data_IF_508462169203
#
_entry.id   IF_508462169203
#
_cell.length_a   1.000
_cell.length_b   1.000
_cell.length_c   1.000
_cell.angle_alpha   90.00
_cell.angle_beta   90.00
_cell.angle_gamma   90.00
#
_symmetry.space_group_name_H-M   'P 1'
#
loop_
_entity.id
_entity.type
_entity.pdbx_description
1 polymer ?
#
# COMPACT_ATOMS: atom_id res chain seq x y z
N UNK A 1 -13.40 13.83 -15.12
CA UNK A 1 -13.08 12.20 -15.93
C UNK A 1 -14.06 12.42 -16.52
N UNK A 2 -13.13 12.00 -17.87
CA UNK A 2 -13.48 11.49 -19.59
C UNK A 2 -13.20 9.81 -19.60
N UNK A 3 -14.51 9.55 -19.66
CA UNK A 3 -15.34 8.15 -19.45
C UNK A 3 -14.49 6.78 -20.59
N UNK A 4 -13.52 8.19 -21.21
CA UNK A 4 -13.02 7.14 -22.69
C UNK A 4 -11.27 6.74 -21.93
N UNK A 5 -11.04 7.02 -21.17
CA UNK A 5 -10.22 6.93 -20.47
C UNK A 5 -9.56 5.53 -20.53
N UNK A 6 -8.42 5.18 -21.14
CA UNK A 6 -7.61 3.70 -21.06
C UNK A 6 -6.95 3.27 -19.49
N UNK A 7 -7.82 2.83 -18.82
CA UNK A 7 -7.34 2.04 -17.00
C UNK A 7 -6.37 1.31 -17.32
N UNK A 8 -5.67 0.51 -18.47
CA UNK A 8 -4.96 -0.36 -18.42
C UNK A 8 -3.39 -0.14 -18.28
N UNK A 9 -2.93 -1.21 -17.64
CA UNK A 9 -1.50 -0.73 -17.55
C UNK A 9 -0.84 -1.64 -18.74
N UNK A 10 0.04 -1.16 -19.57
CA UNK A 10 0.57 -1.31 -20.80
C UNK A 10 2.28 -1.93 -20.33
N UNK A 11 2.78 -2.83 -20.47
CA UNK A 11 4.19 -3.01 -20.16
C UNK A 11 5.48 -2.68 -21.48
N UNK A 12 5.93 -1.75 -21.24
CA UNK A 12 6.99 -1.79 -22.55
C UNK A 12 8.26 -2.41 -22.37
N UNK A 13 8.81 -2.71 -21.03
CA UNK A 13 10.16 -3.04 -21.01
C UNK A 13 9.82 -3.64 -19.77
N UNK A 14 10.87 -5.09 -19.74
CA UNK A 14 10.01 -6.03 -18.27
C UNK A 14 10.97 -5.42 -16.97
N UNK A 15 9.72 -5.42 -15.96
CA UNK A 15 9.41 -4.34 -14.62
C UNK A 15 9.05 -5.53 -13.75
N UNK A 16 9.09 -5.22 -12.47
CA UNK A 16 8.36 -5.58 -11.29
C UNK A 16 7.42 -4.96 -10.88
N UNK A 17 6.32 -5.34 -10.51
CA UNK A 17 5.01 -4.27 -10.17
C UNK A 17 4.43 -5.13 -8.81
N UNK A 18 4.26 -3.64 -7.24
CA UNK A 18 3.99 -4.07 -6.89
C UNK A 18 2.92 -2.93 -6.47
N UNK A 19 1.35 -3.79 -5.92
CA UNK A 19 0.66 -3.32 -5.17
C UNK A 19 0.23 -2.19 -4.03
N UNK A 20 0.03 -1.57 -3.96
CA UNK A 20 -0.03 -0.36 -3.22
C UNK A 20 -1.40 -0.12 -2.22
N UNK A 21 -1.88 -0.55 -1.20
CA UNK A 21 -3.09 -0.18 -0.75
C UNK A 21 -3.17 1.46 -0.60
N UNK A 22 -3.87 1.89 -0.65
CA UNK A 22 -4.24 3.03 -0.12
C UNK A 22 -5.43 3.57 0.93
N UNK A 23 -6.35 2.81 0.37
CA UNK A 23 -7.85 3.40 1.09
C UNK A 23 -8.87 2.76 0.81
N UNK A 24 -9.80 2.17 1.36
CA UNK A 24 -11.02 1.57 1.25
C UNK A 24 -11.77 2.45 2.48
N UNK A 25 -13.26 2.64 1.89
CA UNK A 25 -14.50 3.52 2.43
C UNK A 25 -15.44 2.19 2.66
N UNK A 26 -15.50 1.28 1.73
CA UNK A 26 -16.38 0.09 1.78
C UNK A 26 -16.34 -0.59 3.11
N UNK A 27 -17.46 -1.25 3.47
CA UNK A 27 -17.71 -1.62 4.65
C UNK A 27 -17.94 -3.24 3.79
N UNK A 28 -17.77 -3.54 2.82
CA UNK A 28 -18.02 -4.69 2.54
C UNK A 28 -16.34 -5.23 2.29
N UNK A 29 -16.76 -6.92 2.54
CA UNK A 29 -15.12 -7.62 2.24
C UNK A 29 -14.78 -8.00 1.05
N UNK A 30 -14.29 -7.22 0.51
CA UNK A 30 -14.20 -7.35 -1.07
C UNK A 30 -13.08 -8.05 -1.48
N UNK A 31 -12.99 -8.77 -2.62
CA UNK A 31 -11.32 -9.19 -2.89
C UNK A 31 -10.95 -8.39 -4.29
N UNK A 32 -9.23 -8.02 -4.51
CA UNK A 32 -9.25 -7.54 -5.44
C UNK A 32 -7.87 -8.31 -5.62
N UNK A 33 -8.24 -8.16 -7.32
CA UNK A 33 -7.24 -8.99 -8.40
C UNK A 33 -6.70 -8.63 -9.59
N UNK A 34 -6.09 -9.14 -10.48
CA UNK A 34 -5.49 -8.25 -11.31
C UNK A 34 -5.78 -9.94 -12.76
N UNK A 35 -6.10 -9.51 -13.54
CA UNK A 35 -5.48 -10.43 -15.08
C UNK A 35 -4.14 -9.82 -16.47
N UNK A 36 -3.71 -10.58 -16.69
CA UNK A 36 -2.78 -9.99 -17.99
C UNK A 36 -3.55 -10.82 -19.48
N UNK A 37 -3.30 -9.95 -19.97
CA UNK A 37 -3.29 -10.47 -21.62
C UNK A 37 -2.09 -9.64 -22.89
N UNK A 38 -1.76 -10.19 -24.01
CA UNK A 38 -1.13 -9.72 -24.33
C UNK A 38 -1.62 -8.49 -25.18
N UNK A 39 -0.71 -6.93 -25.18
CA UNK A 39 -1.33 -5.81 -25.52
C UNK A 39 -2.36 -5.73 -26.64
N UNK A 40 -2.12 -6.58 -27.43
CA UNK A 40 -2.73 -6.68 -29.02
C UNK A 40 -4.34 -7.50 -28.97
N UNK A 41 -4.39 -8.06 -27.88
CA UNK A 41 -5.58 -9.38 -27.86
C UNK A 41 -6.28 -8.85 -26.11
N UNK A 42 -6.57 -7.56 -26.17
CA UNK A 42 -7.51 -7.31 -25.04
C UNK A 42 -8.98 -8.30 -25.03
N UNK A 43 -8.76 -9.00 -23.97
CA UNK A 43 -10.20 -9.78 -23.57
C UNK A 43 -11.87 -9.26 -24.03
N UNK A 44 -12.83 -9.43 -24.68
CA UNK A 44 -14.02 -9.00 -24.58
C UNK A 44 -15.07 -9.74 -24.12
N UNK A 45 -14.24 -11.30 -23.72
CA UNK A 45 -16.14 -11.77 -22.64
C UNK A 45 -14.70 -12.41 -21.46
N UNK A 46 -15.53 -12.66 -20.44
CA UNK A 46 -14.77 -12.86 -19.53
C UNK A 46 -14.67 -14.45 -19.34
N UNK A 47 -14.63 -15.57 -20.14
CA UNK A 47 -14.00 -16.85 -20.65
C UNK A 47 -12.54 -16.65 -20.81
N UNK A 48 -12.08 -15.91 -21.18
CA UNK A 48 -10.45 -14.88 -21.99
C UNK A 48 -9.61 -14.56 -20.61
N UNK A 49 -10.51 -14.46 -19.09
CA UNK A 49 -10.04 -14.34 -18.56
C UNK A 49 -9.26 -14.66 -17.60
N UNK A 50 -7.82 -14.99 -17.08
CA UNK A 50 -7.69 -16.23 -15.84
C UNK A 50 -6.71 -14.93 -14.65
N UNK A 51 -8.15 -15.14 -13.68
CA UNK A 51 -7.96 -13.92 -12.38
C UNK A 51 -6.12 -14.89 -11.84
N UNK A 52 -6.21 -13.63 -11.20
CA UNK A 52 -4.94 -14.12 -10.45
C UNK A 52 -5.18 -12.34 -9.32
N UNK A 53 -5.04 -13.63 -7.50
CA UNK A 53 -5.67 -12.55 -6.80
C UNK A 53 -4.65 -11.85 -6.26
N UNK A 54 -4.79 -10.51 -5.92
CA UNK A 54 -4.11 -9.49 -5.21
C UNK A 54 -3.74 -9.75 -3.60
N UNK A 55 -5.96 -9.27 -3.01
CA UNK A 55 -5.93 -9.10 -2.04
C UNK A 55 -6.88 -10.28 -1.39
N UNK A 56 -6.69 -10.41 -1.11
CA UNK A 56 -8.46 -11.85 -0.76
C UNK A 56 -9.00 -11.00 0.24
N UNK A 57 -8.60 -10.12 0.81
CA UNK A 57 -9.74 -9.07 1.16
C UNK A 57 -9.33 -7.64 1.74
N UNK A 58 -10.04 -7.05 1.30
CA UNK A 58 -9.38 -5.23 1.01
C UNK A 58 -10.73 -4.75 2.56
N UNK A 59 -10.27 -4.26 3.44
CA UNK A 59 -10.98 -3.82 4.34
C UNK A 59 -10.04 -3.18 5.54
N UNK A 60 -10.18 -2.05 4.90
CA UNK A 60 -9.82 -0.98 6.31
C UNK A 60 -10.40 -0.79 7.28
N UNK A 61 -10.58 -2.10 8.36
CA UNK A 61 -11.17 -1.97 9.75
C UNK A 61 -10.55 -0.71 10.66
N UNK A 62 -11.11 -0.28 10.81
CA UNK A 62 -10.86 0.54 12.03
C UNK A 62 -10.54 -0.68 13.30
N UNK A 63 -8.98 -0.25 13.01
CA UNK A 63 -8.14 -1.61 14.51
C UNK A 63 -9.23 -1.67 15.69
N UNK A 64 -10.35 -1.73 15.78
CA UNK A 64 -10.91 -2.01 17.59
C UNK A 64 -11.96 -3.60 17.21
N UNK A 65 -11.42 -4.84 16.81
CA UNK A 65 -12.08 -5.29 16.93
C UNK A 65 -10.97 -6.76 16.53
N UNK A 66 -10.90 -7.91 17.84
CA UNK A 66 -10.30 -8.82 17.65
C UNK A 66 -10.53 -9.64 16.42
N UNK A 67 -12.05 -9.57 15.68
CA UNK A 67 -11.58 -10.07 14.66
C UNK A 67 -11.52 -9.30 13.37
N UNK A 68 -10.35 -8.58 12.67
CA UNK A 68 -9.67 -8.32 11.81
C UNK A 68 -8.43 -8.96 11.56
N UNK A 69 -8.15 -10.12 11.93
CA UNK A 69 -6.92 -10.71 11.50
C UNK A 69 -7.24 -11.14 9.76
N UNK A 70 -6.07 -10.61 9.25
CA UNK A 70 -6.15 -10.61 8.09
C UNK A 70 -6.48 -8.97 7.21
N UNK A 71 -6.90 -8.21 7.56
CA UNK A 71 -7.35 -6.77 6.96
C UNK A 71 -5.90 -6.21 6.88
N UNK A 72 -6.17 -5.20 5.81
CA UNK A 72 -5.42 -4.67 5.13
C UNK A 72 -5.29 -3.40 5.78
N UNK A 73 -3.67 -2.87 5.66
CA UNK A 73 -3.45 -1.10 6.24
C UNK A 73 -3.04 -0.37 5.35
N UNK A 74 -2.98 0.48 5.19
CA UNK A 74 -2.60 1.94 4.48
C UNK A 74 -0.95 1.51 4.09
N UNK A 75 -0.50 1.49 2.88
CA UNK A 75 1.13 1.24 3.01
C UNK A 75 1.28 0.12 2.54
N UNK A 76 0.19 -0.73 3.10
CA UNK A 76 0.29 -2.73 2.61
C UNK A 76 0.71 -3.02 1.14
N UNK A 77 1.97 -3.79 0.95
CA UNK A 77 2.11 -4.13 -0.55
C UNK A 77 2.32 -4.84 -0.65
N UNK A 78 1.64 -5.57 -1.73
CA UNK A 78 1.94 -6.97 -2.64
C UNK A 78 2.73 -7.62 -3.89
N UNK A 79 3.85 -8.10 -3.95
CA UNK A 79 3.99 -8.01 -5.28
C UNK A 79 3.38 -9.02 -6.14
N UNK A 80 3.19 -8.55 -7.16
CA UNK A 80 2.62 -8.67 -8.19
C UNK A 80 3.39 -9.68 -9.29
N UNK A 81 2.98 -11.14 -9.75
CA UNK A 81 3.34 -12.05 -9.91
C UNK A 81 2.48 -12.18 -11.83
N UNK A 82 3.60 -12.62 -12.14
CA UNK A 82 3.32 -12.85 -13.95
C UNK A 82 3.13 -14.32 -13.98
N UNK A 83 2.26 -14.51 -14.83
CA UNK A 83 1.39 -15.95 -15.08
C UNK A 83 2.84 -16.40 -16.33
N UNK A 84 3.94 -17.24 -16.69
CA UNK A 84 4.87 -17.25 -18.05
C UNK A 84 4.25 -18.54 -18.95
N UNK A 85 2.81 -19.00 -18.10
CA UNK A 85 2.87 -20.52 -18.99
C UNK A 85 3.57 -21.67 -18.16
N UNK A 86 4.11 -21.47 -17.45
CA UNK A 86 4.20 -22.36 -16.37
C UNK A 86 4.80 -22.49 -14.79
N UNK A 87 4.87 -21.07 -14.30
CA UNK A 87 5.20 -20.64 -13.11
C UNK A 87 5.10 -19.07 -13.14
N UNK A 88 4.71 -18.61 -12.18
CA UNK A 88 4.90 -17.48 -11.57
C UNK A 88 6.14 -16.62 -11.45
N UNK A 89 6.52 -15.77 -11.86
CA UNK A 89 7.53 -14.62 -12.12
C UNK A 89 7.35 -13.60 -11.52
N UNK A 90 8.42 -12.64 -10.86
CA UNK A 90 7.95 -11.66 -10.68
C UNK A 90 7.87 -10.40 -11.52
N UNK A 91 8.97 -10.88 -12.91
CA UNK A 91 9.02 -9.86 -13.68
C UNK A 91 8.34 -9.98 -15.04
N UNK A 92 7.26 -8.83 -15.45
CA UNK A 92 6.50 -8.68 -16.13
C UNK A 92 7.15 -8.54 -17.65
N UNK A 93 7.03 -9.25 -18.48
CA UNK A 93 7.70 -8.70 -19.79
C UNK A 93 6.86 -7.99 -20.81
N UNK A 94 7.53 -7.47 -21.70
CA UNK A 94 7.11 -6.20 -22.49
C UNK A 94 5.93 -7.05 -23.06
N UNK A 95 5.15 -5.77 -23.79
CA UNK A 95 3.61 -6.58 -25.12
C UNK A 95 2.62 -6.93 -23.74
N UNK A 96 2.79 -7.17 -22.78
CA UNK A 96 1.64 -7.76 -22.12
C UNK A 96 0.79 -5.96 -21.07
N UNK A 97 -0.49 -6.48 -21.18
CA UNK A 97 -1.29 -5.57 -20.74
C UNK A 97 -1.66 -5.85 -19.61
N UNK A 98 -2.03 -5.68 -18.07
CA UNK A 98 -2.38 -5.35 -16.51
C UNK A 98 -3.72 -4.92 -16.83
N UNK A 99 -5.10 -5.50 -16.30
CA UNK A 99 -6.51 -4.72 -16.08
C UNK A 99 -6.65 -5.31 -14.63
N UNK A 100 -7.72 -4.98 -14.06
CA UNK A 100 -8.04 -5.21 -13.02
C UNK A 100 -9.26 -5.78 -12.57
N UNK A 101 -9.72 -6.55 -11.35
CA UNK A 101 -10.78 -6.40 -10.77
C UNK A 101 -11.23 -6.39 -9.49
N UNK A 102 -12.45 -6.54 -9.35
CA UNK A 102 -12.92 -6.33 -7.84
C UNK A 102 -14.38 -7.42 -7.57
N UNK A 103 -14.02 -8.18 -6.74
CA UNK A 103 -15.04 -9.39 -6.70
C UNK A 103 -15.88 -8.60 -4.88
N UNK A 104 -17.22 -8.27 -5.32
CA UNK A 104 -17.71 -7.58 -3.80
C UNK A 104 -17.97 -8.84 -3.04
N UNK A 105 -17.97 -8.32 -1.68
CA UNK A 105 -18.23 -9.42 -0.80
C UNK A 105 -17.73 -10.69 -0.82
N UNK A 106 -16.74 -11.32 -0.96
CA UNK A 106 -16.30 -12.15 -1.72
C UNK A 106 -15.36 -13.45 -0.53
N UNK A 107 -14.90 -12.26 0.13
CA UNK A 107 -14.38 -13.33 1.31
C UNK A 107 -15.04 -13.98 2.71
N UNK A 108 -14.77 -14.80 2.63
CA UNK A 108 -15.72 -15.36 4.03
C UNK A 108 -14.42 -15.30 4.80
N UNK A 109 -14.77 -14.98 6.01
CA UNK A 109 -14.05 -14.99 7.05
C UNK A 109 -13.95 -16.46 8.32
N UNK A 110 -14.80 -16.88 8.21
CA UNK A 110 -14.96 -18.32 8.58
C UNK A 110 -13.74 -19.22 8.23
N UNK A 111 -14.28 -19.31 6.91
CA UNK A 111 -13.23 -20.23 6.16
C UNK A 111 -12.15 -20.07 5.60
N UNK A 112 -12.04 -18.65 5.26
CA UNK A 112 -11.00 -18.04 4.50
C UNK A 112 -10.52 -18.33 3.79
N UNK A 113 -12.18 -18.48 2.79
CA UNK A 113 -12.05 -18.56 1.34
C UNK A 113 -12.41 -17.60 0.32
N UNK A 114 -12.18 -17.18 -0.55
CA UNK A 114 -13.01 -16.44 -1.53
C UNK A 114 -14.11 -17.37 -2.24
N UNK A 115 -15.29 -16.38 -2.04
CA UNK A 115 -16.73 -17.32 -2.58
C UNK A 115 -16.61 -16.72 -4.13
N UNK A 116 -16.58 -18.14 -5.24
CA UNK A 116 -16.90 -18.09 -6.54
C UNK A 116 -18.43 -17.46 -7.09
N UNK A 117 -19.60 -17.14 -6.20
CA UNK A 117 -20.68 -16.69 -6.46
C UNK A 117 -21.39 -14.96 -6.50
N UNK A 118 -20.12 -14.46 -6.28
CA UNK A 118 -20.30 -13.11 -6.23
C UNK A 118 -19.84 -12.38 -7.55
N UNK A 119 -20.56 -11.18 -7.18
CA UNK A 119 -20.66 -9.86 -8.40
C UNK A 119 -18.62 -9.61 -8.62
N UNK A 120 -18.83 -9.59 -9.95
CA UNK A 120 -17.39 -9.25 -9.78
C UNK A 120 -17.09 -8.26 -10.79
N UNK A 121 -16.47 -6.58 -10.56
CA UNK A 121 -16.55 -5.66 -11.48
C UNK A 121 -14.92 -5.48 -12.00
N UNK A 122 -14.92 -5.90 -13.27
CA UNK A 122 -13.66 -5.12 -14.10
C UNK A 122 -13.51 -3.55 -14.30
N UNK A 123 -11.86 -3.47 -14.57
CA UNK A 123 -11.54 -1.95 -15.16
C UNK A 123 -11.79 -2.29 -16.19
N UNK A 124 -12.15 -3.11 -17.18
CA UNK A 124 -12.38 -3.11 -18.91
C UNK A 124 -14.10 -3.23 -18.47
N UNK A 125 -14.14 -2.46 -18.84
CA UNK A 125 -15.54 -1.99 -19.48
C UNK A 125 -16.76 -2.90 -19.91
N UNK A 126 -15.85 -3.25 -20.99
CA UNK A 126 -16.77 -4.45 -21.97
C UNK A 126 -17.20 -5.70 -21.29
N UNK A 127 -16.21 -5.94 -20.13
CA UNK A 127 -16.36 -7.17 -19.01
C UNK A 127 -17.81 -7.26 -18.30
N UNK A 128 -17.69 -5.76 -17.86
CA UNK A 128 -18.72 -5.72 -16.97
C UNK A 128 -20.41 -5.53 -17.68
N UNK A 129 -21.13 -6.22 -17.24
CA UNK A 129 -22.98 -6.73 -17.25
C UNK A 129 -23.45 -5.27 -18.34
N UNK A 130 -23.32 -4.33 -17.72
CA UNK A 130 -24.01 -3.34 -17.93
C UNK A 130 -22.87 -2.15 -18.92
N UNK A 131 -21.63 -2.77 -19.06
CA UNK A 131 -20.88 -1.91 -19.74
C UNK A 131 -20.62 -0.79 -19.14
N UNK A 132 -20.20 -0.44 -17.74
CA UNK A 132 -20.04 0.50 -16.93
C UNK A 132 -18.80 0.46 -16.51
N UNK A 133 -18.64 1.63 -16.41
CA UNK A 133 -16.86 2.31 -16.08
C UNK A 133 -16.78 2.12 -14.37
N UNK A 134 -16.39 1.31 -13.78
CA UNK A 134 -16.06 0.54 -12.27
C UNK A 134 -15.03 1.35 -11.90
N UNK A 135 -13.45 1.80 -12.58
CA UNK A 135 -12.39 1.56 -12.35
C UNK A 135 -11.93 2.96 -12.92
N UNK A 136 -11.62 4.12 -12.10
CA UNK A 136 -10.94 4.81 -12.58
C UNK A 136 -9.09 4.75 -12.48
N UNK A 137 -8.26 5.69 -12.83
CA UNK A 137 -6.94 5.47 -12.56
C UNK A 137 -6.32 7.53 -12.86
N UNK A 138 -5.25 7.56 -12.65
CA UNK A 138 -4.40 8.87 -11.85
C UNK A 138 -3.17 8.92 -11.95
N UNK A 139 -2.32 9.55 -12.82
CA UNK A 139 -1.53 9.62 -12.58
C UNK A 139 -0.88 10.93 -12.39
N UNK A 140 0.49 10.99 -11.56
CA UNK A 140 1.42 12.51 -11.50
C UNK A 140 1.64 12.70 -13.18
N UNK A 141 2.45 14.62 -12.83
CA UNK A 141 2.87 14.94 -14.16
C UNK A 141 4.04 14.28 -14.38
N UNK A 142 4.95 13.48 -13.79
CA UNK A 142 5.92 12.62 -14.17
C UNK A 142 5.64 11.58 -14.73
N UNK A 143 4.27 10.99 -14.49
CA UNK A 143 3.71 9.68 -14.85
C UNK A 143 4.13 8.64 -14.04
N UNK A 144 4.97 8.31 -12.97
CA UNK A 144 5.83 7.82 -12.08
C UNK A 144 4.92 6.96 -11.27
N UNK A 145 3.89 7.56 -10.93
CA UNK A 145 2.52 6.85 -10.11
C UNK A 145 1.35 6.63 -10.62
N UNK A 146 0.85 5.74 -10.51
CA UNK A 146 -0.38 5.24 -11.39
C UNK A 146 -1.39 4.94 -10.17
N UNK A 147 -2.05 5.71 -9.56
CA UNK A 147 -3.00 5.68 -8.73
C UNK A 147 -4.98 4.90 -9.01
N UNK A 148 -5.14 4.16 -9.09
CA UNK A 148 -7.07 3.35 -9.57
C UNK A 148 -7.67 3.60 -8.30
N UNK A 149 -9.02 3.58 -8.59
CA UNK A 149 -9.65 3.41 -7.41
C UNK A 149 -10.87 2.91 -8.05
N UNK A 150 -11.61 1.47 -7.27
CA UNK A 150 -12.89 1.05 -7.83
C UNK A 150 -13.98 1.25 -7.19
N UNK A 151 -14.90 1.02 -7.99
CA UNK A 151 -16.57 1.16 -7.24
C UNK A 151 -17.08 -0.18 -7.44
N UNK A 152 -17.58 -1.14 -6.14
CA UNK A 152 -18.79 -2.22 -5.56
C UNK A 152 -19.67 -1.40 -5.82
N UNK A 153 -20.28 -0.40 -5.99
CA UNK A 153 -22.20 0.19 -5.98
C UNK A 153 -22.79 -0.78 -7.10
N UNK A 154 -23.96 -1.33 -6.44
CA UNK A 154 -24.64 -1.77 -7.57
C UNK A 154 -26.05 -1.44 -7.85
N UNK A 155 -25.92 -0.33 -7.63
CA UNK A 155 -27.04 0.60 -8.13
C UNK A 155 -26.29 2.07 -8.69
N UNK A 156 -25.44 1.98 -9.73
CA UNK A 156 -25.23 2.88 -10.47
C UNK A 156 -25.74 2.99 -11.80
N UNK A 157 -27.45 3.30 -11.62
CA UNK A 157 -28.35 3.63 -12.25
C UNK A 157 -28.26 5.23 -12.41
N UNK A 158 -27.91 5.74 -13.70
CA UNK A 158 -28.29 6.64 -14.35
C UNK A 158 -29.32 7.60 -13.94
N UNK A 159 -29.62 7.54 -12.50
CA UNK A 159 -31.14 9.06 -12.16
C UNK A 159 -30.28 9.49 -12.72
N UNK A 160 -31.68 10.53 -13.94
CA UNK A 160 -31.02 11.58 -14.28
C UNK A 160 -30.72 13.27 -13.79
N UNK A 161 -30.80 12.64 -12.10
CA UNK A 161 -30.09 13.70 -11.48
C UNK A 161 -28.26 13.08 -11.21
N UNK A 162 -27.32 13.78 -11.93
CA UNK A 162 -26.18 13.52 -11.97
C UNK A 162 -25.57 13.56 -10.07
N UNK A 163 -26.24 12.75 -9.18
CA UNK A 163 -25.92 13.00 -8.07
C UNK A 163 -25.35 11.63 -7.21
N UNK A 164 -25.41 10.66 -7.91
CA UNK A 164 -25.12 9.06 -7.87
C UNK A 164 -23.70 8.66 -8.61
N UNK A 165 -22.63 9.45 -8.86
CA UNK A 165 -21.79 9.24 -9.17
C UNK A 165 -21.03 8.07 -8.52
N UNK A 166 -20.53 7.06 -8.92
CA UNK A 166 -19.49 6.47 -7.78
C UNK A 166 -17.92 7.20 -7.44
N UNK A 167 -18.06 6.96 -5.89
CA UNK A 167 -16.91 7.52 -5.25
C UNK A 167 -15.23 7.08 -5.62
N UNK A 168 -15.51 5.96 -6.34
CA UNK A 168 -14.61 5.08 -6.65
C UNK A 168 -13.59 4.33 -5.59
N UNK A 169 -14.10 4.60 -3.99
CA UNK A 169 -13.09 4.67 -3.15
C UNK A 169 -13.83 3.39 -2.58
N UNK A 170 -14.10 2.32 -2.89
CA UNK A 170 -13.88 0.92 -1.86
C UNK A 170 -12.84 0.03 -2.38
N UNK A 171 -11.76 0.42 -2.79
CA UNK A 171 -10.83 0.00 -3.48
C UNK A 171 -9.84 1.10 -4.02
N UNK A 172 -8.57 1.61 -3.18
CA UNK A 172 -8.02 2.40 -3.86
C UNK A 172 -6.12 2.12 -4.02
N UNK A 173 -6.17 2.13 -4.61
CA UNK A 173 -4.23 1.64 -4.69
C UNK A 173 -3.38 2.44 -5.80
N UNK A 174 -2.18 2.17 -5.76
CA UNK A 174 -0.89 2.85 -6.56
C UNK A 174 -0.05 1.81 -6.86
N UNK A 175 0.39 1.98 -7.82
CA UNK A 175 1.39 0.96 -8.79
C UNK A 175 3.11 1.41 -8.08
N UNK A 176 3.36 0.29 -7.96
CA UNK A 176 4.82 0.64 -7.37
C UNK A 176 5.82 -0.09 -9.13
N UNK A 177 6.46 0.70 -9.69
CA UNK A 177 7.53 -0.33 -10.20
C UNK A 177 8.87 -0.42 -9.71
N UNK A 178 9.74 -1.27 -10.25
CA UNK A 178 10.78 -1.31 -10.30
C UNK A 178 11.49 -0.18 -11.39
N UNK A 179 11.13 -0.48 -12.36
CA UNK A 179 11.28 1.14 -13.34
C UNK A 179 9.83 1.78 -13.94
N UNK A 180 9.93 2.55 -13.61
CA UNK A 180 8.81 3.36 -14.08
C UNK A 180 8.43 4.03 -15.65
N UNK A 181 9.85 3.88 -15.94
CA UNK A 181 9.66 4.03 -17.72
C UNK A 181 9.38 3.05 -18.19
N UNK A 182 9.86 2.06 -17.38
CA UNK A 182 8.64 0.46 -18.47
C UNK A 182 7.32 0.04 -18.81
N UNK A 183 6.56 1.32 -18.43
CA UNK A 183 5.17 1.32 -18.36
C UNK A 183 4.61 2.41 -19.40
N UNK A 184 3.63 1.82 -20.00
CA UNK A 184 2.54 2.91 -21.16
C UNK A 184 1.60 3.69 -19.49
N UNK A 185 1.62 5.33 -19.65
CA UNK A 185 0.77 5.92 -18.62
C UNK A 185 -0.40 7.13 -19.76
N UNK A 186 -0.05 6.82 -20.95
CA UNK A 186 -0.42 7.86 -21.88
C UNK A 186 -1.80 8.11 -21.86
N UNK A 187 -2.67 7.01 -21.72
CA UNK A 187 -4.38 6.84 -21.65
C UNK A 187 -4.74 7.99 -20.13
N UNK A 188 -3.68 7.67 -19.20
CA UNK A 188 -4.77 7.84 -18.19
C UNK A 188 -4.34 9.29 -17.74
N UNK A 189 -5.21 9.84 -16.83
CA UNK A 189 -5.99 11.28 -16.68
C UNK A 189 -4.74 11.60 -15.84
N UNK A 190 -3.83 12.79 -15.93
CA UNK A 190 -2.86 13.72 -14.45
C UNK A 190 -3.91 13.73 -13.71
N UNK A 191 -3.52 13.86 -12.33
CA UNK A 191 -4.09 14.65 -11.37
C UNK A 191 -3.76 16.23 -11.10
N UNK A 192 -4.72 17.03 -11.08
CA UNK A 192 -4.42 18.35 -10.98
C UNK A 192 -3.49 19.07 -10.07
N UNK A 193 -2.87 20.09 -10.31
CA UNK A 193 -1.93 20.08 -9.40
C UNK A 193 -2.34 20.75 -8.45
N UNK A 194 -3.64 21.18 -7.90
CA UNK A 194 -4.03 21.80 -7.02
C UNK A 194 -5.01 20.56 -5.83
N UNK A 195 -4.73 19.54 -6.32
CA UNK A 195 -5.28 18.23 -5.21
C UNK A 195 -4.50 17.72 -4.49
N UNK A 196 -3.04 17.58 -4.98
CA UNK A 196 -1.85 16.62 -4.31
C UNK A 196 -1.08 17.54 -3.29
N UNK A 197 -1.70 17.95 -2.04
CA UNK A 197 -0.89 18.27 -0.72
C UNK A 197 -0.13 16.70 -0.69
N UNK A 198 1.30 16.46 -1.14
CA UNK A 198 1.85 15.42 -1.18
C UNK A 198 0.76 14.66 0.41
N UNK A 199 0.59 13.89 0.49
CA UNK A 199 -0.30 13.37 1.64
C UNK A 199 0.89 12.09 2.26
N UNK A 200 1.11 12.36 3.51
CA UNK A 200 1.89 11.38 4.01
C UNK A 200 1.04 9.82 4.56
N UNK A 201 1.00 8.88 4.02
CA UNK A 201 0.55 7.78 4.83
C UNK A 201 1.64 7.29 5.57
N UNK A 202 0.65 6.93 6.81
CA UNK A 202 2.08 6.08 7.98
C UNK A 202 1.61 4.46 8.48
N UNK A 203 2.44 4.10 8.67
CA UNK A 203 2.43 2.62 9.83
C UNK A 203 2.97 3.07 11.25
N UNK A 204 2.69 2.68 12.06
CA UNK A 204 2.24 2.38 13.56
C UNK A 204 3.19 1.22 13.84
N UNK A 205 4.53 0.93 14.61
CA UNK A 205 4.58 0.08 15.15
C UNK A 205 5.29 0.38 17.23
N UNK A 206 4.42 -0.59 17.76
CA UNK A 206 4.72 -0.37 19.34
C UNK A 206 5.25 -1.83 20.19
N UNK A 207 5.68 -1.68 20.69
CA UNK A 207 6.71 -2.75 21.74
C UNK A 207 7.17 -2.34 22.65
N UNK A 208 7.67 -3.39 23.54
CA UNK A 208 8.23 -3.31 24.73
C UNK A 208 10.16 -3.78 24.67
N UNK A 209 11.07 -2.95 24.57
CA UNK A 209 11.92 -3.50 24.82
C UNK A 209 12.79 -3.63 26.02
N UNK A 210 13.55 -4.78 26.64
CA UNK A 210 13.72 -5.24 27.55
C UNK A 210 15.69 -5.68 27.91
N UNK A 211 16.28 -4.98 28.54
CA UNK A 211 17.27 -5.52 28.93
C UNK A 211 17.80 -5.79 29.77
N UNK A 212 19.00 -6.04 29.99
CA UNK A 212 19.93 -7.08 31.08
C UNK A 212 21.61 -6.42 30.59
N UNK A 213 21.42 -5.61 32.03
CA UNK A 213 23.33 -4.61 31.89
C UNK A 213 24.66 -5.54 31.69
N UNK A 214 24.64 -6.87 32.34
CA UNK A 214 25.95 -7.62 32.37
C UNK A 214 26.25 -8.31 30.80
N UNK A 215 25.49 -8.49 29.67
CA UNK A 215 25.81 -8.58 28.83
C UNK A 215 26.97 -8.40 28.47
N UNK A 216 27.96 -9.59 27.62
CA UNK A 216 27.73 -10.63 27.98
C UNK A 216 28.32 -11.53 29.05
N UNK A 217 28.47 -11.26 30.21
CA UNK A 217 28.77 -11.47 31.41
C UNK A 217 27.73 -12.00 31.81
N UNK A 218 27.35 -12.83 32.72
CA UNK A 218 25.76 -13.62 33.67
C UNK A 218 25.12 -12.28 34.63
N UNK A 219 24.36 -11.67 34.01
CA UNK A 219 23.27 -11.30 35.06
C UNK A 219 22.37 -12.28 35.98
N UNK A 220 21.49 -11.66 35.91
CA UNK A 220 20.42 -12.08 36.99
C UNK A 220 19.27 -13.00 36.04
N UNK A 221 19.71 -12.31 34.45
CA UNK A 221 18.65 -13.09 33.60
C UNK A 221 17.02 -12.52 33.43
N UNK A 222 16.99 -11.46 34.42
CA UNK A 222 15.37 -11.45 34.72
C UNK A 222 14.58 -10.15 33.84
N UNK A 223 15.59 -9.18 32.86
CA UNK A 223 15.82 -8.73 32.00
C UNK A 223 14.58 -7.10 32.29
N UNK A 224 15.12 -6.87 33.31
CA UNK A 224 14.85 -5.66 34.06
C UNK A 224 15.43 -4.77 34.31
N UNK A 225 16.55 -4.32 33.80
CA UNK A 225 17.62 -3.55 34.09
C UNK A 225 17.67 -2.15 33.07
N UNK A 226 16.72 -2.54 32.06
CA UNK A 226 16.50 -1.24 31.62
C UNK A 226 14.75 -1.79 30.95
N UNK A 227 13.79 -1.28 31.09
CA UNK A 227 12.44 -1.36 30.17
C UNK A 227 12.07 -0.16 29.28
N UNK A 228 12.36 -0.55 28.23
CA UNK A 228 11.37 0.81 27.36
C UNK A 228 10.54 0.67 26.76
N UNK A 229 9.27 1.38 26.91
CA UNK A 229 8.51 0.96 25.33
C UNK A 229 8.90 1.84 24.02
N UNK A 230 8.87 0.89 23.51
CA UNK A 230 8.53 2.29 21.47
C UNK A 230 7.57 2.24 20.84
N UNK A 231 7.45 3.30 20.57
CA UNK A 231 6.58 3.53 19.12
C UNK A 231 7.53 4.48 18.33
N UNK A 232 7.03 3.61 17.12
CA UNK A 232 7.57 3.99 15.40
C UNK A 232 6.79 3.86 14.49
N UNK A 233 6.66 5.49 14.17
CA UNK A 233 5.58 6.18 13.11
C UNK A 233 6.95 6.21 11.62
N UNK A 234 6.10 5.69 10.70
CA UNK A 234 6.94 5.59 9.36
C UNK A 234 5.83 6.14 8.12
N UNK A 235 6.39 7.60 7.96
CA UNK A 235 5.51 8.44 7.00
C UNK A 235 6.04 8.12 5.62
N UNK A 236 5.65 8.03 4.69
CA UNK A 236 5.62 7.76 3.15
C UNK A 236 4.74 8.54 2.41
N UNK A 237 5.61 9.61 1.33
CA UNK A 237 5.04 9.55 0.18
C UNK A 237 3.67 8.86 -0.30
N UNK A 238 2.59 9.43 -0.26
CA UNK A 238 2.02 8.65 -1.48
C UNK A 238 2.32 9.28 -2.77
N UNK A 239 2.85 9.86 -3.09
CA UNK A 239 3.42 9.94 -4.76
C UNK A 239 4.53 9.56 -5.19
N UNK A 240 5.37 9.30 -3.99
CA UNK A 240 6.60 8.58 -4.51
C UNK A 240 6.76 7.29 -3.78
N UNK A 241 6.55 6.78 -3.29
CA UNK A 241 6.38 5.61 -1.61
C UNK A 241 7.57 5.75 -1.29
N UNK A 242 8.41 7.01 -0.97
CA UNK A 242 9.49 7.11 -0.56
C UNK A 242 9.42 7.17 1.13
N UNK A 243 10.11 6.91 2.21
CA UNK A 243 10.23 6.99 3.18
C UNK A 243 10.40 8.86 3.76
N UNK A 244 9.39 9.85 4.00
CA UNK A 244 10.03 10.91 3.79
C UNK A 244 9.97 11.48 5.81
N UNK A 245 10.02 10.73 6.87
CA UNK A 245 9.57 10.96 8.14
C UNK A 245 9.50 9.89 9.10
N UNK A 246 10.48 9.83 9.52
CA UNK A 246 10.23 8.19 11.16
C UNK A 246 10.34 9.47 12.60
N UNK A 247 9.47 9.09 13.01
CA UNK A 247 9.42 9.39 14.49
C UNK A 247 9.29 8.22 15.29
N UNK A 248 10.30 7.85 16.12
CA UNK A 248 10.59 6.90 17.56
C UNK A 248 10.59 7.70 18.47
N UNK A 249 9.54 7.12 19.19
CA UNK A 249 9.40 7.51 20.59
C UNK A 249 9.69 6.21 21.76
N UNK A 250 10.61 6.78 22.17
CA UNK A 250 11.22 5.60 23.54
C UNK A 250 10.61 6.38 24.85
N UNK A 251 9.92 5.38 25.34
CA UNK A 251 9.59 5.69 26.87
C UNK A 251 10.08 4.57 28.06
N UNK A 252 11.42 5.19 28.67
CA UNK A 252 11.84 4.57 29.75
C UNK A 252 10.81 4.45 31.14
N UNK A 253 10.74 2.69 31.05
CA UNK A 253 9.52 2.66 32.00
C UNK A 253 9.79 2.04 32.87
N UNK A 254 10.94 1.16 33.71
CA UNK A 254 11.71 0.87 34.75
C UNK A 254 13.65 1.15 34.50
N UNK A 255 13.79 1.54 35.43
CA UNK A 255 15.23 1.06 35.33
C UNK A 255 15.81 0.21 36.88
N UNK A 256 15.99 -1.19 36.89
CA UNK A 256 15.62 -2.35 38.25
C UNK A 256 17.71 -2.08 38.15
N UNK A 257 18.31 -1.43 37.36
CA UNK A 257 19.49 -1.51 37.19
C UNK A 257 20.57 -0.95 38.56
N UNK A 258 21.38 -1.11 39.30
CA UNK A 258 22.68 -0.89 40.38
C UNK A 258 23.21 0.65 39.22
N UNK A 259 23.43 0.62 38.63
CA UNK A 259 24.19 1.55 37.34
C UNK A 259 23.43 2.07 36.46
N UNK A 260 23.96 3.32 35.74
CA UNK A 260 23.32 4.40 35.39
C UNK A 260 23.27 3.67 34.15
N UNK A 261 22.08 3.22 33.24
CA UNK A 261 22.22 2.95 31.95
C UNK A 261 21.97 3.85 30.87
N UNK A 262 22.72 3.75 29.70
CA UNK A 262 21.96 4.70 28.46
C UNK A 262 21.12 4.00 27.37
N UNK A 263 20.80 5.01 26.64
CA UNK A 263 19.93 3.88 25.54
C UNK A 263 20.47 4.76 24.53
N UNK A 264 20.49 4.37 22.92
CA UNK A 264 21.37 4.38 22.16
C UNK A 264 20.37 3.71 20.97
N UNK A 265 19.97 3.86 20.16
CA UNK A 265 19.43 3.05 19.01
C UNK A 265 20.01 3.65 17.54
N UNK A 266 20.21 2.65 16.33
CA UNK A 266 21.05 3.21 15.18
C UNK A 266 19.94 2.46 13.77
N UNK A 267 19.96 3.16 12.88
CA UNK A 267 18.71 3.02 11.65
C UNK A 267 19.64 2.15 11.22
N UNK A 268 20.20 1.01 10.34
CA UNK A 268 20.88 -0.01 9.75
C UNK A 268 20.43 0.26 8.09
N UNK A 269 21.16 0.45 7.17
CA UNK A 269 21.04 0.27 6.08
C UNK A 269 20.54 1.72 5.31
N UNK A 270 20.44 3.05 6.59
CA UNK A 270 20.35 4.17 6.14
C UNK A 270 21.92 4.87 6.00
N UNK A 271 22.22 5.83 4.79
CA UNK A 271 23.31 6.41 4.56
C UNK A 271 23.13 7.69 5.31
N UNK A 272 23.84 8.22 6.11
CA UNK A 272 24.03 9.80 6.40
C UNK A 272 23.41 10.74 5.80
N UNK A 273 24.27 10.53 4.28
CA UNK A 273 23.31 11.27 3.32
C UNK A 273 22.26 11.26 2.86
N UNK A 274 21.16 10.68 3.19
CA UNK A 274 20.08 10.13 3.23
C UNK A 274 18.90 10.92 4.20
N UNK A 275 19.50 11.06 5.36
CA UNK A 275 19.06 12.12 5.96
C UNK A 275 19.13 13.89 6.30
N UNK A 276 18.23 14.07 5.98
CA UNK A 276 18.47 15.60 5.36
C UNK A 276 17.79 16.51 7.30
N UNK A 277 17.63 15.92 8.36
CA UNK A 277 17.50 16.32 9.88
C UNK A 277 16.84 15.35 10.22
N UNK A 278 17.73 15.49 11.71
CA UNK A 278 17.07 14.67 12.60
C UNK A 278 16.92 15.67 13.79
N UNK A 279 15.51 15.74 14.51
CA UNK A 279 15.02 16.39 15.60
C UNK A 279 14.80 15.31 16.84
N UNK A 280 15.92 15.65 17.92
CA UNK A 280 15.42 14.88 19.16
C UNK A 280 14.91 15.59 20.29
N UNK A 281 13.72 15.34 20.96
CA UNK A 281 13.26 16.21 21.54
C UNK A 281 13.41 15.16 23.36
N UNK A 282 13.72 15.67 24.25
CA UNK A 282 14.06 14.69 25.77
C UNK A 282 14.00 15.87 26.84
N UNK A 283 13.01 15.41 27.87
CA UNK A 283 12.15 16.13 28.92
C UNK A 283 12.48 17.83 28.63
N UNK A 284 11.59 18.28 27.19
CA UNK A 284 11.24 19.80 26.72
C UNK A 284 12.25 20.23 26.62
N UNK A 285 13.13 19.58 25.96
CA UNK A 285 14.99 20.02 25.03
C UNK A 285 14.69 19.68 23.65
N UNK A 286 14.78 20.61 22.97
CA UNK A 286 14.86 19.56 21.60
C UNK A 286 16.62 20.27 20.50
N UNK A 287 16.76 19.29 20.56
CA UNK A 287 18.53 19.51 19.85
C UNK A 287 18.32 18.95 18.14
N UNK A 288 18.68 19.81 17.39
CA UNK A 288 18.60 19.38 16.06
C UNK A 288 19.96 19.32 15.30
N UNK A 289 19.96 18.12 14.37
CA UNK A 289 20.98 18.18 13.79
C UNK A 289 20.87 18.25 12.33
N UNK A 290 21.59 18.50 11.44
CA UNK A 290 21.62 19.03 10.01
C UNK A 290 22.67 17.47 9.34
N UNK A 291 22.19 17.56 7.99
CA UNK A 291 22.88 17.09 7.26
C UNK A 291 24.59 17.50 7.03
N UNK A 292 25.58 16.31 7.51
CA UNK A 292 27.20 16.53 7.66
C UNK A 292 27.43 17.03 9.17
N UNK A 293 26.89 17.22 10.14
CA UNK A 293 26.98 17.19 11.63
C UNK A 293 27.31 15.68 12.11
N UNK A 294 28.72 15.23 12.48
CA UNK A 294 28.73 13.96 13.70
C UNK A 294 27.74 14.00 14.67
N UNK A 295 27.42 12.86 14.76
CA UNK A 295 25.99 12.54 15.49
C UNK A 295 26.54 11.55 16.63
N UNK A 296 28.04 11.98 17.80
CA UNK A 296 28.53 11.25 18.89
C UNK A 296 27.37 11.67 20.10
#
# INVERSE_FOLDING_TARGET
IDENVNIEINVKKPTEIGLVMLSSTGTKQNTVGYFTYPTDQKPTDISQVTPIIAYPRISTAVCNSSSTAGSMYTGDRVELKYWDGTKFVNEFPAGVSIAWFLIESSYNQGTKEIMNNKRTFYSIRDLNKSKEHRTIALKNKSGEVVAFGMEDATNFEPTGDNTRKGNFGDAVFYLDFSDGSAIETGGVEELPDKSINDKEIYNSFKGVLSFEDFWPSKGDYDMNDMIVEYKREIYKSVLTSKVVKVIDTFVPKHDGANWQNGFGYQLTGIANSDIKKITVESGGIVSQFMEGQDRE
#
